data_IF_805061503613
#
_entry.id   IF_805061503613
#
_cell.length_a   1.000
_cell.length_b   1.000
_cell.length_c   1.000
_cell.angle_alpha   90.00
_cell.angle_beta   90.00
_cell.angle_gamma   90.00
#
_symmetry.space_group_name_H-M   'P 1'
#
loop_
_entity.id
_entity.type
_entity.pdbx_description
1 polymer ?
#
# COMPACT_ATOMS: atom_id res chain seq x y z
N UNK A 1 51.73 -41.32 26.34
CA UNK A 1 52.11 -41.68 25.20
C UNK A 1 51.65 -41.03 24.11
N UNK A 2 53.07 -40.49 22.98
CA UNK A 2 53.19 -41.26 21.72
C UNK A 2 52.16 -40.47 20.80
N UNK A 3 52.32 -40.25 19.85
CA UNK A 3 53.08 -39.57 19.64
C UNK A 3 53.18 -38.61 18.15
N UNK A 4 53.27 -37.13 17.65
CA UNK A 4 54.30 -36.75 16.38
C UNK A 4 53.75 -37.65 15.09
N UNK A 5 54.00 -36.76 14.34
CA UNK A 5 54.55 -36.80 13.19
C UNK A 5 54.03 -35.43 12.13
N UNK A 6 53.78 -34.54 11.62
CA UNK A 6 54.27 -33.89 10.73
C UNK A 6 54.54 -34.67 9.25
N UNK A 7 54.74 -34.10 8.04
CA UNK A 7 55.63 -33.71 7.16
C UNK A 7 55.22 -33.42 5.87
N UNK A 8 55.73 -32.57 5.26
CA UNK A 8 56.52 -32.28 4.10
C UNK A 8 55.82 -32.47 2.93
N UNK A 9 56.35 -31.84 1.91
CA UNK A 9 56.84 -30.90 0.81
C UNK A 9 57.00 -30.69 -0.77
N UNK A 10 57.47 -29.84 -0.96
CA UNK A 10 58.11 -29.62 -2.21
C UNK A 10 57.42 -29.26 -3.31
N UNK A 11 57.71 -28.53 -3.91
CA UNK A 11 57.92 -27.37 -5.23
C UNK A 11 57.81 -28.38 -6.47
N UNK A 12 58.19 -27.61 -7.55
CA UNK A 12 59.05 -27.15 -8.63
C UNK A 12 58.37 -26.64 -9.46
N UNK A 13 58.70 -25.23 -9.81
CA UNK A 13 59.19 -24.92 -11.63
C UNK A 13 58.65 -24.75 -13.03
N UNK A 14 59.23 -23.53 -12.93
CA UNK A 14 59.49 -23.02 -14.62
C UNK A 14 59.93 -24.31 -15.81
N UNK A 15 59.23 -23.59 -17.34
CA UNK A 15 60.79 -23.93 -18.79
C UNK A 15 59.64 -23.12 -19.53
N UNK A 16 59.92 -22.00 -19.68
CA UNK A 16 60.89 -21.78 -20.97
C UNK A 16 60.09 -22.33 -22.45
N UNK A 17 59.46 -21.11 -22.80
CA UNK A 17 59.93 -20.24 -24.19
C UNK A 17 59.78 -21.09 -25.64
N UNK A 18 60.15 -20.53 -26.67
CA UNK A 18 59.30 -19.86 -27.90
C UNK A 18 59.63 -20.83 -28.58
N UNK A 19 58.55 -20.89 -29.80
CA UNK A 19 58.97 -21.08 -31.33
C UNK A 19 58.76 -20.39 -32.57
N UNK A 20 59.25 -19.61 -33.16
CA UNK A 20 58.83 -18.53 -34.31
C UNK A 20 58.33 -19.50 -35.51
N UNK A 21 57.62 -18.47 -36.50
CA UNK A 21 57.63 -18.79 -38.18
C UNK A 21 56.34 -19.08 -38.85
N UNK A 22 55.97 -18.07 -39.76
CA UNK A 22 55.96 -17.89 -40.67
C UNK A 22 54.85 -17.32 -41.08
N UNK A 23 55.17 -16.05 -42.42
CA UNK A 23 53.98 -15.31 -42.82
C UNK A 23 53.01 -16.07 -43.52
N UNK A 24 52.03 -15.64 -44.10
CA UNK A 24 50.88 -15.57 -45.31
C UNK A 24 50.25 -14.06 -45.20
N UNK A 25 50.49 -13.49 -46.14
CA UNK A 25 49.70 -12.31 -46.66
C UNK A 25 48.42 -12.51 -47.26
N UNK A 26 47.32 -12.63 -46.97
CA UNK A 26 46.22 -12.71 -48.02
C UNK A 26 45.46 -11.35 -47.74
N UNK A 27 45.45 -10.47 -48.35
CA UNK A 27 44.39 -9.76 -48.21
C UNK A 27 43.11 -9.81 -48.65
N UNK A 28 41.62 -9.55 -47.95
CA UNK A 28 40.72 -9.73 -48.17
C UNK A 28 40.16 -8.36 -47.61
N UNK A 29 39.58 -8.09 -48.44
CA UNK A 29 38.54 -6.75 -48.89
C UNK A 29 37.42 -6.89 -47.88
N UNK A 30 37.03 -5.95 -46.64
CA UNK A 30 36.02 -5.64 -46.02
C UNK A 30 34.95 -4.86 -46.25
N UNK A 31 34.15 -6.19 -46.74
CA UNK A 31 32.93 -5.02 -47.10
C UNK A 31 31.68 -5.40 -45.80
N UNK A 32 31.99 -3.92 -45.48
CA UNK A 32 31.30 -3.98 -44.30
C UNK A 32 29.83 -3.19 -44.70
N UNK A 33 28.96 -3.89 -44.58
CA UNK A 33 27.51 -3.87 -44.85
C UNK A 33 27.51 -2.51 -43.27
N UNK A 34 27.05 -1.43 -43.19
CA UNK A 34 26.57 -0.77 -42.12
C UNK A 34 25.16 -1.15 -42.44
N UNK A 35 24.79 -1.28 -41.57
CA UNK A 35 23.69 -1.58 -41.06
C UNK A 35 23.15 -0.32 -39.84
N UNK A 36 22.69 0.40 -40.71
CA UNK A 36 22.72 1.54 -39.49
C UNK A 36 20.80 1.24 -39.38
N UNK A 37 20.34 0.26 -38.33
CA UNK A 37 19.17 0.08 -37.91
C UNK A 37 19.81 0.70 -36.35
N UNK A 38 19.57 1.97 -36.06
CA UNK A 38 19.46 2.41 -34.99
C UNK A 38 18.31 2.73 -34.72
N UNK A 39 17.34 2.30 -34.74
CA UNK A 39 15.93 2.49 -34.18
C UNK A 39 15.73 2.75 -33.07
N UNK A 40 16.56 4.06 -32.06
CA UNK A 40 16.45 4.30 -30.81
C UNK A 40 15.32 4.67 -30.52
N UNK A 41 14.63 3.75 -29.91
CA UNK A 41 13.75 4.00 -28.99
C UNK A 41 13.66 4.68 -28.16
N UNK A 42 13.26 6.18 -28.03
CA UNK A 42 13.51 6.99 -26.97
C UNK A 42 12.73 6.61 -26.25
N UNK A 43 12.49 5.60 -25.49
CA UNK A 43 11.84 5.32 -24.18
C UNK A 43 12.32 6.75 -23.00
N UNK A 44 11.10 7.68 -23.16
CA UNK A 44 11.64 9.12 -22.16
C UNK A 44 11.27 8.34 -20.81
N UNK A 45 12.28 8.34 -19.68
CA UNK A 45 12.60 7.45 -18.61
C UNK A 45 11.33 7.53 -17.84
N UNK A 46 10.89 6.29 -17.04
CA UNK A 46 9.28 6.22 -16.53
C UNK A 46 9.48 7.50 -15.39
N UNK A 47 8.48 8.15 -15.84
CA UNK A 47 7.74 9.44 -14.88
C UNK A 47 8.10 8.64 -13.16
N UNK A 48 8.27 9.54 -12.38
CA UNK A 48 8.09 8.75 -11.17
C UNK A 48 6.84 8.83 -10.47
N UNK A 49 6.06 8.02 -9.85
CA UNK A 49 5.09 7.78 -9.48
C UNK A 49 4.51 9.09 -8.72
N UNK A 50 3.12 9.42 -8.35
CA UNK A 50 2.65 10.27 -8.08
C UNK A 50 1.13 10.40 -7.53
N UNK A 51 0.81 11.12 -6.23
CA UNK A 51 -0.31 10.85 -6.15
C UNK A 51 -1.55 11.41 -7.39
N UNK A 52 -2.43 10.93 -7.86
CA UNK A 52 -3.76 10.58 -8.42
C UNK A 52 -5.25 10.94 -8.47
N UNK A 53 -6.21 11.26 -9.02
CA UNK A 53 -7.37 11.79 -8.02
C UNK A 53 -7.62 10.39 -7.27
N UNK A 54 -8.22 11.01 -6.37
CA UNK A 54 -9.20 10.13 -5.00
C UNK A 54 -10.77 10.46 -4.58
N UNK A 55 -11.31 9.57 -3.99
CA UNK A 55 -12.03 10.00 -3.66
C UNK A 55 -12.53 9.12 -2.15
N UNK A 56 -13.20 9.18 -1.07
CA UNK A 56 -13.44 8.11 0.09
C UNK A 56 -15.55 8.15 0.04
N UNK A 57 -16.11 7.06 -0.51
CA UNK A 57 -17.45 6.43 -0.06
C UNK A 57 -17.10 6.70 1.39
N UNK A 58 -18.26 6.86 2.06
CA UNK A 58 -18.94 6.50 3.33
C UNK A 58 -20.68 6.48 2.79
N UNK A 59 -21.15 4.90 3.33
CA UNK A 59 -22.13 5.19 4.21
C UNK A 59 -22.21 4.33 5.08
N UNK A 60 -23.44 5.17 5.99
CA UNK A 60 -23.30 4.73 7.66
C UNK A 60 -24.20 4.05 7.49
N UNK A 61 -24.36 3.09 8.78
CA UNK A 61 -25.37 1.90 8.94
C UNK A 61 -26.73 2.30 8.98
N UNK A 62 -27.40 1.55 7.91
CA UNK A 62 -28.66 1.63 7.87
C UNK A 62 -29.50 2.97 5.94
N UNK A 63 -28.07 3.51 6.05
CA UNK A 63 -27.69 4.49 4.84
C UNK A 63 -27.00 3.53 3.32
N UNK A 64 -26.92 2.48 3.78
CA UNK A 64 -26.17 1.25 2.17
C UNK A 64 -26.97 1.62 0.82
N UNK A 65 -26.32 1.32 0.55
CA UNK A 65 -27.20 0.95 -1.32
C UNK A 65 -26.41 -0.14 -2.08
N UNK A 66 -26.80 -0.82 -2.82
CA UNK A 66 -26.00 -1.81 -3.72
C UNK A 66 -26.14 -1.54 -5.49
N UNK A 67 -25.37 -1.87 -5.82
CA UNK A 67 -24.30 -1.71 -5.56
C UNK A 67 -23.70 -0.10 -4.77
N UNK A 68 -22.78 0.05 -3.69
CA UNK A 68 -22.30 1.00 -3.23
C UNK A 68 -21.30 1.72 -4.67
N UNK A 69 -21.59 2.89 -4.92
CA UNK A 69 -21.02 3.31 -6.02
C UNK A 69 -20.25 4.72 -5.88
N UNK A 70 -18.22 4.79 -6.30
CA UNK A 70 -17.77 6.20 -5.55
C UNK A 70 -18.46 7.39 -6.45
N UNK A 71 -17.86 8.41 -6.13
CA UNK A 71 -18.38 9.40 -6.83
C UNK A 71 -17.78 9.46 -7.92
N UNK A 72 -17.62 9.72 -8.93
CA UNK A 72 -17.03 9.90 -10.09
C UNK A 72 -15.48 10.97 -9.89
N UNK A 73 -14.48 10.18 -10.24
CA UNK A 73 -13.15 11.42 -10.26
C UNK A 73 -12.62 10.94 -11.71
N UNK A 74 -11.62 12.00 -12.03
CA UNK A 74 -11.17 11.49 -14.04
C UNK A 74 -9.16 11.28 -13.40
N UNK A 75 -9.38 10.04 -13.77
CA UNK A 75 -7.92 9.14 -13.84
C UNK A 75 -7.05 9.86 -15.00
N UNK A 76 -6.08 9.03 -14.88
CA UNK A 76 -5.33 9.20 -16.32
C UNK A 76 -5.87 7.87 -16.79
N UNK A 77 -5.63 8.08 -18.37
CA UNK A 77 -5.98 7.10 -19.44
C UNK A 77 -5.37 5.33 -19.38
N UNK A 78 -3.75 5.73 -19.11
CA UNK A 78 -3.17 4.71 -18.92
C UNK A 78 -2.04 5.25 -17.78
N UNK A 79 -1.30 4.11 -17.56
CA UNK A 79 0.20 4.11 -16.93
C UNK A 79 -0.07 4.41 -14.90
N UNK A 80 -1.37 4.32 -14.51
CA UNK A 80 -1.97 4.59 -13.11
C UNK A 80 -2.04 2.63 -12.32
N UNK A 81 -1.38 2.83 -11.32
CA UNK A 81 -2.13 1.99 -10.51
C UNK A 81 -3.54 2.47 -9.89
N UNK A 82 -4.51 1.69 -9.31
CA UNK A 82 -5.45 1.72 -8.88
C UNK A 82 -5.70 0.94 -7.37
N UNK A 83 -5.76 1.85 -6.17
CA UNK A 83 -5.90 1.16 -5.22
C UNK A 83 -7.66 1.66 -4.18
N UNK A 84 -8.00 0.23 -3.65
CA UNK A 84 -9.35 0.18 -3.09
C UNK A 84 -9.39 -0.01 -2.22
N UNK A 85 -9.63 -0.18 -0.79
CA UNK A 85 -9.77 -0.93 0.17
C UNK A 85 -11.65 -0.58 0.88
N UNK A 86 -11.78 -1.83 1.01
CA UNK A 86 -13.62 -2.09 1.36
C UNK A 86 -13.70 -2.31 2.85
N UNK A 87 -13.72 -1.26 3.98
CA UNK A 87 -14.31 -1.59 5.01
C UNK A 87 -15.27 -1.54 5.42
N UNK A 88 -16.10 -2.73 6.07
CA UNK A 88 -17.58 -2.73 6.09
C UNK A 88 -17.96 -4.07 7.02
N UNK A 89 -19.25 -4.35 6.59
CA UNK A 89 -19.91 -5.79 6.90
C UNK A 89 -18.91 -6.88 6.27
N UNK A 90 -18.94 -8.08 6.74
CA UNK A 90 -18.03 -9.08 5.82
C UNK A 90 -18.37 -9.87 5.59
N UNK A 91 -19.43 -9.99 5.00
CA UNK A 91 -21.03 -10.55 4.43
C UNK A 91 -21.43 -9.52 2.85
N UNK A 92 -20.28 -8.66 2.86
CA UNK A 92 -20.91 -7.69 1.86
C UNK A 92 -19.40 -8.22 1.05
N UNK A 93 -19.14 -9.83 0.17
CA UNK A 93 -18.22 -10.43 0.10
C UNK A 93 -17.83 -10.15 -1.45
N UNK A 94 -18.69 -8.84 -2.20
CA UNK A 94 -18.49 -8.64 -3.66
C UNK A 94 -17.07 -8.33 -3.44
N UNK A 95 -16.21 -8.22 -4.77
CA UNK A 95 -15.09 -7.84 -5.50
C UNK A 95 -15.42 -6.15 -6.37
N UNK A 96 -14.68 -5.62 -6.03
CA UNK A 96 -14.60 -4.25 -6.54
C UNK A 96 -14.83 -4.19 -7.91
N UNK A 97 -15.82 -3.59 -8.69
CA UNK A 97 -15.72 -3.68 -10.46
C UNK A 97 -15.80 -1.70 -10.53
N UNK A 98 -14.94 -1.51 -12.14
CA UNK A 98 -15.45 -0.57 -12.22
C UNK A 98 -15.73 -0.12 -13.51
N UNK A 99 -15.47 1.52 -14.03
CA UNK A 99 -16.50 1.49 -14.95
C UNK A 99 -15.79 1.53 -16.49
N UNK A 100 -14.48 1.18 -16.14
CA UNK A 100 -13.12 0.38 -17.33
C UNK A 100 -12.69 -0.28 -17.57
N UNK A 101 -13.54 -1.60 -16.61
CA UNK A 101 -13.35 -3.00 -16.95
C UNK A 101 -12.11 -3.34 -16.06
N UNK A 102 -10.92 -2.74 -15.23
CA UNK A 102 -10.22 -2.64 -14.88
C UNK A 102 -10.06 -4.23 -13.97
N UNK A 103 -8.71 -5.49 -14.31
CA UNK A 103 -8.49 -6.15 -13.10
C UNK A 103 -8.19 -5.65 -11.55
N UNK A 104 -9.12 -6.05 -11.05
CA UNK A 104 -8.95 -6.08 -9.55
C UNK A 104 -8.48 -7.29 -8.89
N UNK A 105 -6.97 -7.40 -7.82
CA UNK A 105 -6.57 -7.94 -7.37
C UNK A 105 -6.35 -7.92 -5.85
N UNK A 106 -7.36 -8.85 -5.12
CA UNK A 106 -7.21 -8.56 -3.65
C UNK A 106 -5.37 -8.74 -3.15
N UNK A 107 -5.43 -7.67 -2.12
CA UNK A 107 -3.46 -7.66 -1.51
C UNK A 107 -3.97 -8.52 -0.04
N UNK A 108 -3.00 -9.63 0.36
CA UNK A 108 -3.68 -9.71 1.44
C UNK A 108 -5.03 -10.54 1.87
N UNK A 109 -5.43 -11.44 2.97
CA UNK A 109 -6.28 -11.80 3.40
C UNK A 109 -7.25 -10.40 4.27
N UNK A 110 -8.37 -10.66 3.94
CA UNK A 110 -9.47 -9.61 4.76
C UNK A 110 -8.67 -9.62 6.15
N UNK A 111 -9.15 -8.73 7.15
CA UNK A 111 -8.56 -8.21 8.21
C UNK A 111 -9.60 -8.24 9.15
N UNK A 112 -10.20 -8.78 9.75
CA UNK A 112 -11.41 -8.84 10.72
C UNK A 112 -10.78 -7.91 12.04
N UNK A 113 -12.04 -7.00 11.86
CA UNK A 113 -12.02 -6.22 13.07
C UNK A 113 -12.27 -6.64 14.95
N UNK A 114 -11.34 -6.19 15.64
CA UNK A 114 -11.27 -6.66 16.93
C UNK A 114 -12.52 -6.61 17.54
N UNK A 115 -13.38 -7.57 18.18
CA UNK A 115 -14.53 -7.50 19.15
C UNK A 115 -15.76 -7.36 18.38
N UNK A 116 -15.63 -7.82 17.20
CA UNK A 116 -17.14 -7.57 16.37
C UNK A 116 -17.61 -8.84 15.39
N UNK A 117 -17.00 -10.55 16.14
CA UNK A 117 -17.42 -11.69 16.23
C UNK A 117 -17.40 -11.80 14.57
N UNK A 118 -15.99 -11.44 13.88
CA UNK A 118 -16.10 -11.56 12.45
C UNK A 118 -16.87 -10.77 11.28
N UNK A 119 -18.11 -10.25 12.21
CA UNK A 119 -18.97 -9.27 11.24
C UNK A 119 -18.70 -8.41 10.86
N UNK A 120 -17.27 -7.67 10.90
CA UNK A 120 -16.85 -6.70 10.09
C UNK A 120 -15.27 -6.97 9.78
N UNK A 121 -15.07 -6.69 8.43
CA UNK A 121 -13.52 -6.64 8.00
C UNK A 121 -13.12 -5.68 6.83
N UNK A 122 -11.84 -5.54 6.92
CA UNK A 122 -11.35 -4.86 5.75
C UNK A 122 -9.98 -5.05 4.71
N UNK A 123 -10.73 -5.02 3.47
CA UNK A 123 -10.18 -5.74 2.00
C UNK A 123 -9.00 -4.70 1.64
N UNK A 124 -8.33 -5.18 0.73
CA UNK A 124 -7.25 -4.09 -0.13
C UNK A 124 -7.42 -4.61 -1.41
N UNK A 125 -8.11 -4.20 -2.81
CA UNK A 125 -7.60 -4.34 -4.17
C UNK A 125 -6.76 -3.12 -4.58
N UNK A 126 -6.15 -4.08 -5.56
CA UNK A 126 -5.03 -3.27 -6.74
C UNK A 126 -5.56 -3.84 -8.24
N UNK A 127 -5.85 -2.45 -8.98
CA UNK A 127 -5.40 -2.76 -10.37
C UNK A 127 -4.27 -2.09 -11.03
N UNK A 128 -3.37 -3.15 -11.57
CA UNK A 128 -1.96 -2.15 -11.80
C UNK A 128 -2.43 -1.86 -13.34
N UNK A 129 -1.26 -1.15 -13.94
CA UNK A 129 -1.45 -0.69 -15.48
C UNK A 129 -3.36 -0.51 -15.45
N UNK A 130 -3.67 0.68 -15.16
CA UNK A 130 -5.22 0.42 -15.07
C UNK A 130 -5.56 1.57 -16.16
N UNK A 131 -6.44 1.03 -16.93
CA UNK A 131 -7.86 1.93 -17.81
C UNK A 131 -7.92 2.96 -17.00
N UNK A 132 -8.44 4.05 -17.28
CA UNK A 132 -9.12 5.24 -17.12
C UNK A 132 -9.45 5.99 -17.88
N UNK A 133 -9.26 7.42 -17.47
CA UNK A 133 -10.29 8.94 -17.97
C UNK A 133 -11.47 9.54 -17.03
N UNK A 134 -12.32 9.87 -18.06
CA UNK A 134 -13.55 11.07 -17.27
C UNK A 134 -14.00 10.26 -16.78
N UNK A 135 -15.14 10.23 -15.43
CA UNK A 135 -15.84 9.74 -14.65
C UNK A 135 -15.79 8.39 -14.12
N UNK A 136 -14.16 8.19 -14.18
CA UNK A 136 -14.12 7.38 -13.38
C UNK A 136 -14.93 6.96 -12.34
N UNK A 137 -15.38 5.72 -11.94
CA UNK A 137 -16.12 5.27 -10.61
C UNK A 137 -16.00 3.34 -10.44
N UNK A 138 -15.46 3.50 -8.80
CA UNK A 138 -15.94 2.06 -8.45
C UNK A 138 -17.22 1.70 -7.32
N UNK A 139 -17.34 0.45 -8.26
CA UNK A 139 -18.82 -0.05 -7.22
C UNK A 139 -18.31 -1.67 -6.51
N UNK A 140 -18.88 -1.77 -5.66
CA UNK A 140 -18.89 -2.96 -4.74
C UNK A 140 -20.43 -3.45 -4.72
N UNK A 141 -20.52 -4.67 -5.26
CA UNK A 141 -21.98 -5.41 -4.64
C UNK A 141 -22.13 -5.88 -3.35
N UNK A 142 -23.21 -5.73 -2.54
CA UNK A 142 -23.46 -5.35 -1.11
C UNK A 142 -24.48 -7.07 -0.81
N UNK A 143 -23.72 -8.28 -1.08
CA UNK A 143 -24.93 -9.26 -1.32
C UNK A 143 -25.62 -9.73 0.14
N UNK A 144 -24.64 -9.47 0.85
CA UNK A 144 -24.80 -9.91 2.67
C UNK A 144 -25.52 -8.70 3.53
N UNK A 145 -25.49 -7.45 3.41
CA UNK A 145 -25.77 -6.81 4.22
C UNK A 145 -26.58 -5.13 3.05
N UNK A 146 -26.98 -4.87 2.23
CA UNK A 146 -27.00 -4.08 1.59
C UNK A 146 -27.48 -2.63 1.72
N UNK A 147 -27.62 -2.69 3.14
CA UNK A 147 -28.21 -1.50 3.90
C UNK A 147 -26.95 -0.98 5.11
N UNK A 148 -26.13 -2.32 4.94
CA UNK A 148 -25.05 -1.54 5.78
C UNK A 148 -23.93 -0.85 6.01
N UNK A 149 -23.23 -0.62 6.76
CA UNK A 149 -22.04 0.34 7.08
C UNK A 149 -21.21 -0.09 5.67
N UNK A 150 -20.59 0.64 5.08
CA UNK A 150 -19.47 0.78 3.86
C UNK A 150 -18.49 1.55 4.14
N UNK A 151 -16.88 1.74 4.53
CA UNK A 151 -16.22 2.73 3.72
C UNK A 151 -15.26 2.41 2.80
N UNK A 152 -15.02 3.24 1.04
CA UNK A 152 -14.19 2.99 0.35
C UNK A 152 -13.47 3.57 -0.31
N UNK A 153 -12.13 4.16 0.27
CA UNK A 153 -11.33 4.67 -0.10
C UNK A 153 -11.25 4.03 -1.80
N UNK A 154 -10.78 5.35 -3.23
CA UNK A 154 -10.42 5.11 -4.20
C UNK A 154 -9.39 5.89 -4.27
N UNK A 155 -8.63 5.34 -4.73
CA UNK A 155 -6.86 6.01 -4.87
C UNK A 155 -6.23 5.56 -6.26
N UNK A 156 -5.97 6.50 -6.96
CA UNK A 156 -4.95 6.89 -8.12
C UNK A 156 -3.86 7.17 -8.07
N UNK A 157 -3.12 6.17 -7.83
CA UNK A 157 -1.55 6.41 -8.22
C UNK A 157 -0.90 6.22 -9.39
N UNK A 158 -0.85 7.88 -10.13
CA UNK A 158 -0.41 7.90 -11.52
C UNK A 158 1.05 7.47 -11.70
N UNK A 159 1.28 7.53 -12.88
CA UNK A 159 2.38 6.57 -13.23
C UNK A 159 3.56 5.57 -12.20
N UNK A 160 2.40 5.28 -11.48
CA UNK A 160 2.63 3.69 -10.94
C UNK A 160 2.61 2.57 -11.51
N UNK A 161 3.48 1.96 -12.07
CA UNK A 161 3.22 0.55 -12.52
C UNK A 161 3.63 -0.72 -12.22
N UNK A 162 3.68 -0.36 -10.60
CA UNK A 162 4.28 -1.64 -9.85
C UNK A 162 3.32 -1.10 -8.30
N UNK A 163 2.79 -2.84 -7.55
CA UNK A 163 3.04 -2.14 -5.92
C UNK A 163 4.14 -3.46 -5.92
N UNK A 164 5.08 -2.52 -5.20
CA UNK A 164 6.66 -2.50 -4.70
C UNK A 164 6.78 -3.63 -3.50
N UNK A 165 6.24 -3.15 -2.18
CA UNK A 165 5.83 -3.45 -1.41
C UNK A 165 4.81 -3.40 -0.32
N UNK A 166 4.33 -4.36 0.60
CA UNK A 166 2.85 -3.74 1.54
C UNK A 166 2.79 -4.19 2.89
N UNK A 167 2.90 -3.60 3.83
CA UNK A 167 2.76 -3.37 5.28
C UNK A 167 1.61 -3.78 5.47
N UNK A 168 1.02 -4.52 6.71
CA UNK A 168 -0.12 -4.55 6.57
C UNK A 168 -0.27 -5.24 8.62
N UNK A 169 -0.63 -4.36 9.60
CA UNK A 169 -0.94 -4.52 10.45
C UNK A 169 -2.07 -4.45 11.30
N UNK A 170 -2.21 -4.78 12.59
CA UNK A 170 -3.38 -4.28 13.52
C UNK A 170 -3.33 -3.88 14.84
N UNK A 171 -2.17 -2.30 14.79
CA UNK A 171 -2.03 -2.77 16.77
C UNK A 171 -2.86 -1.88 16.89
N UNK A 172 -3.17 -2.69 18.69
CA UNK A 172 -3.87 -1.91 19.48
C UNK A 172 -2.96 -1.25 20.85
N UNK A 173 -3.38 0.01 21.65
CA UNK A 173 -3.13 0.46 22.35
C UNK A 173 -2.53 -0.44 23.65
N UNK A 174 -1.03 -0.34 23.95
CA UNK A 174 -1.03 -0.85 25.40
C UNK A 174 -1.76 -1.34 26.36
N UNK A 175 -1.71 -2.78 27.41
CA UNK A 175 -2.49 -3.17 27.84
C UNK A 175 -2.69 -1.89 28.99
N UNK A 176 -1.75 -1.39 29.72
CA UNK A 176 -1.85 0.09 30.31
C UNK A 176 -2.92 0.68 29.76
N UNK A 177 -2.57 1.53 28.38
CA UNK A 177 -3.55 2.61 27.95
C UNK A 177 -4.59 1.42 27.97
N UNK A 178 -5.49 0.81 27.57
CA UNK A 178 -6.76 -0.15 27.90
C UNK A 178 -7.00 -0.34 29.16
N UNK A 179 -6.58 -0.16 30.23
CA UNK A 179 -7.11 -0.30 31.83
C UNK A 179 -6.97 1.19 32.08
N UNK A 180 -6.13 2.09 31.43
CA UNK A 180 -6.33 3.06 32.00
C UNK A 180 -7.52 4.08 31.17
N UNK A 181 -7.92 3.68 29.66
CA UNK A 181 -9.31 3.52 28.91
C UNK A 181 -10.58 3.21 29.74
N UNK A 182 -10.33 1.80 29.94
CA UNK A 182 -11.76 1.68 30.96
C UNK A 182 -12.20 2.05 32.15
N UNK A 183 -10.88 1.93 32.74
CA UNK A 183 -11.09 2.88 33.97
C UNK A 183 -11.96 4.28 34.08
N UNK A 184 -10.74 4.98 33.12
CA UNK A 184 -11.47 6.83 32.71
C UNK A 184 -12.78 6.34 32.35
N UNK A 185 -13.28 5.52 30.92
CA UNK A 185 -15.18 5.42 30.57
C UNK A 185 -15.42 5.26 31.81
N UNK A 186 -15.35 4.46 33.37
CA UNK A 186 -16.05 3.81 34.34
C UNK A 186 -15.96 5.40 34.77
N UNK A 187 -15.71 6.19 34.86
CA UNK A 187 -15.51 7.31 35.21
C UNK A 187 -16.26 8.43 35.17
N UNK A 188 -15.89 8.72 33.50
CA UNK A 188 -15.96 10.03 32.88
C UNK A 188 -17.70 9.27 32.50
N UNK A 189 -18.06 8.05 32.62
CA UNK A 189 -19.58 7.32 32.46
C UNK A 189 -20.55 7.87 33.76
N UNK A 190 -19.88 8.16 34.50
CA UNK A 190 -20.53 9.67 35.68
C UNK A 190 -20.37 10.97 35.29
N UNK A 191 -19.91 11.61 34.49
CA UNK A 191 -19.95 13.41 33.86
C UNK A 191 -19.10 13.32 32.91
N UNK A 192 -20.06 13.56 32.03
CA UNK A 192 -19.98 13.06 30.22
C UNK A 192 -19.00 14.15 29.80
N UNK A 193 -17.83 14.29 29.69
CA UNK A 193 -16.36 15.04 29.46
C UNK A 193 -15.76 14.14 28.39
N UNK A 194 -15.18 14.69 26.92
CA UNK A 194 -14.98 14.03 25.94
C UNK A 194 -13.80 12.93 26.87
N UNK A 195 -13.26 11.32 25.88
CA UNK A 195 -12.63 10.89 26.23
C UNK A 195 -11.27 11.76 25.39
N UNK A 196 -10.23 11.82 25.94
CA UNK A 196 -8.98 12.95 25.45
C UNK A 196 -7.55 12.41 25.36
N UNK A 197 -7.62 10.77 25.70
CA UNK A 197 -6.42 9.88 25.69
C UNK A 197 -5.90 9.83 24.47
N UNK A 198 -4.29 9.73 24.05
CA UNK A 198 -4.03 9.61 23.09
C UNK A 198 -3.41 8.15 22.93
N UNK A 199 -3.24 7.71 21.27
CA UNK A 199 -2.23 6.57 21.04
C UNK A 199 -1.78 6.96 20.08
N UNK A 200 -0.26 6.15 20.17
CA UNK A 200 0.46 6.28 18.63
C UNK A 200 0.47 4.77 18.10
N UNK A 201 -0.07 4.85 16.69
CA UNK A 201 -0.08 3.37 16.42
C UNK A 201 0.91 3.09 15.10
N UNK A 202 1.80 2.73 15.03
CA UNK A 202 2.93 2.22 14.08
C UNK A 202 2.90 0.92 12.91
N UNK A 203 2.74 1.75 11.30
CA UNK A 203 2.45 0.58 10.87
C UNK A 203 3.69 -0.68 11.24
N UNK A 204 3.66 -1.58 10.14
CA UNK A 204 4.41 -1.91 9.41
C UNK A 204 5.54 -1.44 8.44
N UNK A 205 6.78 -1.63 8.11
CA UNK A 205 7.34 -1.30 7.27
C UNK A 205 7.46 -1.96 5.69
N UNK A 206 7.56 -0.82 4.83
CA UNK A 206 7.47 -1.18 3.29
C UNK A 206 8.99 -0.76 2.88
N UNK A 207 9.42 -1.31 1.85
CA UNK A 207 10.83 -1.02 0.75
C UNK A 207 10.45 -0.54 0.04
N UNK A 208 11.37 0.07 -0.92
CA UNK A 208 11.10 0.72 -1.82
C UNK A 208 13.20 0.61 -2.74
N UNK A 209 12.76 0.23 -4.23
CA UNK A 209 14.30 0.20 -4.78
C UNK A 209 14.18 1.61 -5.64
N UNK A 210 13.87 2.80 -5.22
CA UNK A 210 13.99 4.18 -5.86
C UNK A 210 12.79 4.97 -5.46
N UNK A 211 12.46 6.08 -6.39
CA UNK A 211 11.44 7.05 -6.24
C UNK A 211 10.20 6.26 -6.40
N UNK A 212 9.32 6.60 -5.34
CA UNK A 212 7.73 5.81 -4.13
C UNK A 212 6.70 6.81 -4.28
N UNK A 213 5.11 6.77 -4.89
CA UNK A 213 4.20 7.20 -3.81
C UNK A 213 3.80 5.97 -2.91
N UNK A 214 4.35 6.57 -1.57
CA UNK A 214 3.56 5.72 -0.17
C UNK A 214 1.88 5.82 0.17
N UNK A 215 1.32 5.49 0.25
CA UNK A 215 -0.37 5.33 0.73
C UNK A 215 -0.29 4.68 1.96
N UNK A 216 -0.69 5.46 2.51
CA UNK A 216 -1.41 4.95 4.00
C UNK A 216 -2.86 5.01 4.15
N UNK A 217 -3.50 3.99 5.09
CA UNK A 217 -4.46 3.96 4.89
C UNK A 217 -4.57 3.37 6.51
N UNK A 218 -5.65 4.24 7.78
CA UNK A 218 -5.88 3.87 8.97
C UNK A 218 -7.59 3.90 9.10
N UNK A 219 -7.60 2.64 9.44
CA UNK A 219 -9.42 1.98 9.70
C UNK A 219 -9.26 1.49 11.14
N UNK A 220 -9.89 2.62 12.24
CA UNK A 220 -9.82 2.45 13.60
C UNK A 220 -11.48 1.58 13.69
N UNK A 221 -11.13 0.66 14.80
CA UNK A 221 -12.28 0.00 15.91
C UNK A 221 -13.61 0.73 16.11
N UNK A 222 -13.76 1.82 15.40
CA UNK A 222 -14.88 2.29 15.66
C UNK A 222 -16.16 2.70 17.05
N UNK A 223 -15.01 3.21 18.22
CA UNK A 223 -15.97 3.35 19.47
C UNK A 223 -16.50 4.54 19.88
N UNK A 224 -16.01 5.44 19.08
CA UNK A 224 -16.86 6.79 18.89
C UNK A 224 -16.86 7.26 18.08
N UNK A 225 -17.88 8.38 18.25
CA UNK A 225 -18.36 9.00 17.16
C UNK A 225 -17.59 10.18 16.07
N UNK A 226 -16.73 10.85 16.88
CA UNK A 226 -15.59 11.80 16.69
C UNK A 226 -14.45 11.57 17.35
N UNK A 227 -13.54 11.54 15.94
CA UNK A 227 -12.15 10.69 16.65
C UNK A 227 -10.99 11.96 15.25
N UNK A 228 -9.67 11.63 15.82
CA UNK A 228 -8.38 12.40 15.02
C UNK A 228 -7.26 11.25 14.74
N UNK A 229 -7.24 11.23 13.38
CA UNK A 229 -5.82 10.32 13.20
C UNK A 229 -5.17 11.05 12.62
N UNK A 230 -3.84 11.79 13.21
CA UNK A 230 -3.27 12.12 12.22
C UNK A 230 -1.44 11.68 11.80
N UNK A 231 -1.61 11.90 10.62
CA UNK A 231 -0.29 11.26 9.91
C UNK A 231 0.74 11.64 10.40
N UNK A 232 1.87 10.90 11.13
CA UNK A 232 3.27 11.17 10.92
C UNK A 232 4.23 11.11 9.78
N UNK A 233 5.54 11.52 10.07
CA UNK A 233 6.70 10.85 8.99
C UNK A 233 6.26 11.25 7.87
N UNK A 234 6.24 13.11 7.50
CA UNK A 234 5.95 13.60 6.32
C UNK A 234 4.86 13.18 5.69
N UNK A 235 3.58 12.11 5.94
CA UNK A 235 2.67 12.06 5.17
C UNK A 235 1.74 13.23 5.08
N UNK A 236 0.56 13.20 4.55
CA UNK A 236 -0.05 14.35 4.19
C UNK A 236 -1.47 13.40 4.22
N UNK A 237 -2.87 13.80 5.07
CA UNK A 237 -4.00 13.10 4.58
C UNK A 237 -4.79 13.54 3.04
N UNK A 238 -5.27 12.81 3.07
CA UNK A 238 -6.06 13.16 1.29
C UNK A 238 -7.22 13.09 1.68
N UNK A 239 -8.15 12.04 2.44
CA UNK A 239 -9.35 11.63 2.74
C UNK A 239 -9.48 11.52 4.07
N UNK A 240 -10.38 11.41 4.68
CA UNK A 240 -10.90 11.18 5.90
C UNK A 240 -12.42 11.34 6.27
N UNK A 241 -13.02 10.07 7.22
CA UNK A 241 -14.02 9.90 7.75
C UNK A 241 -14.01 9.75 9.02
N UNK A 242 -13.48 10.49 9.91
CA UNK A 242 -13.28 10.61 11.39
C UNK A 242 -14.58 11.39 12.13
N UNK A 243 -15.96 11.97 11.82
CA UNK A 243 -16.83 12.32 12.11
C UNK A 243 -17.86 11.85 11.98
N UNK A 244 -18.35 10.68 12.13
CA UNK A 244 -19.32 9.61 11.98
C UNK A 244 -20.89 10.21 12.74
N UNK A 245 -21.97 9.84 11.65
CA UNK A 245 -23.17 9.99 12.41
C UNK A 245 -23.49 9.20 13.67
N UNK A 246 -24.74 9.56 14.11
CA UNK A 246 -25.15 8.61 15.09
C UNK A 246 -25.37 6.70 14.62
N UNK A 247 -25.38 6.77 13.76
CA UNK A 247 -26.32 5.73 12.89
C UNK A 247 -24.69 4.37 13.11
N UNK A 248 -23.53 5.25 13.18
CA UNK A 248 -22.37 4.40 13.43
C UNK A 248 -21.96 4.75 11.67
N UNK A 249 -20.84 4.00 11.28
CA UNK A 249 -19.83 4.14 10.21
C UNK A 249 -18.50 3.75 10.27
N UNK A 250 -17.87 3.09 9.25
CA UNK A 250 -16.45 2.49 9.45
C UNK A 250 -15.56 3.85 9.19
N UNK A 251 -14.81 3.81 10.14
CA UNK A 251 -14.10 5.29 10.01
C UNK A 251 -12.47 4.56 9.54
N UNK A 252 -12.44 6.16 8.71
CA UNK A 252 -10.90 5.79 7.67
C UNK A 252 -10.42 7.21 7.98
N UNK A 253 -8.86 7.17 7.84
CA UNK A 253 -7.79 8.28 7.30
C UNK A 253 -7.08 7.69 6.09
N UNK A 254 -6.88 8.52 4.85
CA UNK A 254 -5.94 8.14 3.75
C UNK A 254 -4.60 9.52 3.83
N UNK A 255 -3.12 8.76 4.03
CA UNK A 255 -2.56 9.57 3.91
C UNK A 255 -1.79 9.21 2.55
N UNK A 256 -0.49 10.27 2.43
CA UNK A 256 0.22 9.86 1.02
C UNK A 256 1.95 10.73 1.59
N UNK A 257 2.62 10.00 0.54
CA UNK A 257 3.98 10.28 0.80
C UNK A 257 4.42 9.97 -0.79
N UNK A 258 4.90 10.89 -0.90
CA UNK A 258 6.04 10.74 -2.13
C UNK A 258 7.48 10.48 -1.64
N UNK A 259 8.51 9.92 -2.34
CA UNK A 259 9.89 9.62 -1.64
C UNK A 259 10.86 9.85 -2.93
N UNK A 260 11.89 10.34 -2.88
CA UNK A 260 12.25 10.41 -4.41
C UNK A 260 13.45 9.57 -4.09
N UNK A 261 14.09 8.83 -3.31
CA UNK A 261 14.78 7.18 -3.31
C UNK A 261 14.45 6.07 -2.88
N UNK A 262 15.28 5.45 -3.49
CA UNK A 262 15.34 4.08 -2.08
C UNK A 262 15.20 3.82 -0.74
N UNK A 263 14.46 3.17 -0.32
CA UNK A 263 14.82 3.07 1.60
C UNK A 263 13.20 2.32 1.64
N UNK A 264 13.83 2.35 3.07
CA UNK A 264 12.67 2.02 3.95
C UNK A 264 11.52 2.79 5.05
N UNK A 265 10.15 2.63 4.99
CA UNK A 265 9.60 3.50 5.33
C UNK A 265 8.23 2.83 6.37
N UNK A 266 7.99 3.39 7.30
CA UNK A 266 6.63 3.61 7.77
C UNK A 266 6.14 4.97 8.32
N UNK A 267 4.85 4.76 8.89
CA UNK A 267 4.18 5.89 9.24
C UNK A 267 3.86 5.60 10.67
N UNK A 268 3.64 6.47 11.82
CA UNK A 268 2.72 6.70 13.55
C UNK A 268 1.95 7.55 13.03
N UNK A 269 0.42 6.84 13.33
CA UNK A 269 -0.79 7.61 13.14
C UNK A 269 -0.66 8.00 15.06
N UNK A 270 -1.36 9.25 15.26
CA UNK A 270 -1.62 9.94 16.16
C UNK A 270 -2.97 9.97 16.41
N UNK A 271 -3.93 9.04 17.28
CA UNK A 271 -5.45 9.13 17.16
C UNK A 271 -5.61 9.47 18.68
N UNK A 272 -6.61 10.61 19.05
CA UNK A 272 -7.64 10.56 19.91
C UNK A 272 -8.86 10.30 20.20
N UNK A 273 -9.86 9.58 20.36
CA UNK A 273 -9.69 9.07 21.57
C UNK A 273 -8.74 7.72 21.41
N UNK A 274 -8.29 7.41 22.25
CA UNK A 274 -6.71 6.26 22.22
C UNK A 274 -7.68 4.83 21.36
N UNK A 275 -7.44 4.42 20.61
CA UNK A 275 -8.20 2.77 20.09
C UNK A 275 -7.17 2.15 18.90
N UNK A 276 -7.34 1.19 18.95
CA UNK A 276 -6.63 0.23 17.81
C UNK A 276 -7.27 0.92 16.56
N UNK A 277 -6.23 0.39 15.10
CA UNK A 277 -6.68 0.78 14.28
C UNK A 277 -5.94 -0.77 12.91
N UNK A 278 -6.58 -1.12 11.95
CA UNK A 278 -5.95 -1.49 10.86
C UNK A 278 -5.21 -0.85 9.65
N UNK A 279 -3.81 -1.20 10.02
CA UNK A 279 -3.24 0.03 9.26
C UNK A 279 -2.39 -0.60 7.90
N UNK A 280 -2.43 -0.12 6.85
CA UNK A 280 -2.20 -0.56 5.68
C UNK A 280 -1.14 0.66 5.17
N UNK A 281 0.02 0.21 4.63
CA UNK A 281 1.15 1.12 3.91
C UNK A 281 1.42 -0.28 2.90
N UNK A 282 1.36 0.56 1.24
CA UNK A 282 1.83 0.79 0.24
C UNK A 282 2.59 1.67 -0.16
N UNK A 283 3.37 0.75 -1.02
CA UNK A 283 4.65 1.26 -1.37
C UNK A 283 4.59 0.75 -3.57
N UNK A 284 4.09 2.39 -4.04
CA UNK A 284 4.16 2.43 -5.54
C UNK A 284 4.82 2.83 -6.23
N UNK A 285 5.74 2.14 -6.97
CA UNK A 285 6.83 2.80 -7.93
C UNK A 285 6.18 2.21 -9.43
N UNK A 286 7.40 3.41 -10.32
CA UNK A 286 6.80 3.22 -11.94
C UNK A 286 7.20 1.47 -12.05
N UNK A 287 6.91 1.36 -13.18
CA UNK A 287 7.34 -0.06 -13.90
C UNK A 287 8.81 0.26 -14.22
N UNK A 288 9.83 -0.74 -14.58
CA UNK A 288 11.14 -1.13 -14.98
C UNK A 288 11.04 -0.54 -16.53
#
# INVERSE_FOLDING_TARGET
>A
MRRITSQLAVRTACALAPRLLLCLVTVVAPVAMASSIDDVMSSSPPKAPKLGAHTLLTQPEGEGSTPAVTSSLNTQENGSSLLVLVAGHADNAGMPTDSYDNLWKPVGEPVVYNGYDERFNARAFLAIAARGGKKHTVQVVKEGSPAGEITIPFIEIAHAGKLEDVAQNYPTPGVAARATNRLMRAWQGFKGEPDSTSSALTSGTVTTTGPATLVAVWLGDAYVYSMTAIPGDGFKVIDSYLNLPPSSGVQAAVAVREVDAAGTYSITWHGTPAQGAILWLFAFQAAP
#
